data_IF_442982932781
#
_entry.id   IF_442982932781
#
_cell.length_a   1.000
_cell.length_b   1.000
_cell.length_c   1.000
_cell.angle_alpha   90.00
_cell.angle_beta   90.00
_cell.angle_gamma   90.00
#
_symmetry.space_group_name_H-M   'P 1'
#
loop_
_entity.id
_entity.type
_entity.pdbx_description
1 polymer ?
#
# COMPACT_ATOMS: atom_id res chain seq x y z
N UNK A 1 -51.84 -19.25 -18.32
CA UNK A 1 -50.37 -18.24 -17.96
C UNK A 1 -50.23 -18.54 -16.54
N UNK A 2 -49.15 -18.60 -16.08
CA UNK A 2 -48.16 -18.87 -14.82
C UNK A 2 -47.08 -17.92 -14.26
N UNK A 3 -47.30 -17.55 -13.52
CA UNK A 3 -46.24 -16.41 -13.13
C UNK A 3 -44.68 -17.25 -12.49
N UNK A 4 -43.75 -16.99 -12.98
CA UNK A 4 -42.68 -17.32 -12.43
C UNK A 4 -42.48 -16.08 -11.95
N UNK A 5 -42.15 -17.04 -10.20
CA UNK A 5 -41.50 -16.32 -9.42
C UNK A 5 -39.81 -16.40 -8.95
N UNK A 6 -39.65 -15.43 -9.22
CA UNK A 6 -37.85 -14.91 -9.16
C UNK A 6 -37.52 -15.73 -8.28
N UNK A 7 -36.73 -16.67 -7.58
CA UNK A 7 -36.24 -17.23 -6.48
C UNK A 7 -35.00 -15.93 -5.97
N UNK A 8 -35.32 -15.78 -4.18
CA UNK A 8 -34.35 -14.89 -3.80
C UNK A 8 -32.53 -15.52 -3.73
N UNK A 9 -31.99 -15.54 -4.75
CA UNK A 9 -30.71 -15.48 -4.56
C UNK A 9 -30.44 -15.00 -3.09
N UNK A 10 -30.92 -15.55 -2.03
CA UNK A 10 -30.22 -15.18 -1.04
C UNK A 10 -28.57 -14.93 -0.55
N UNK A 11 -28.18 -13.67 -0.89
CA UNK A 11 -27.19 -13.13 0.19
C UNK A 11 -26.32 -14.19 1.28
N UNK A 12 -25.34 -15.43 0.87
CA UNK A 12 -24.65 -15.51 1.63
C UNK A 12 -23.49 -14.61 1.39
N UNK A 13 -23.79 -13.99 2.41
CA UNK A 13 -22.15 -13.60 2.85
C UNK A 13 -21.41 -14.32 3.19
N UNK A 14 -20.46 -14.37 2.10
CA UNK A 14 -19.40 -15.18 2.03
C UNK A 14 -18.38 -13.72 2.41
N UNK A 15 -18.26 -13.46 3.59
CA UNK A 15 -17.14 -13.62 4.63
C UNK A 15 -15.98 -14.27 4.52
N UNK A 16 -16.03 -13.60 3.03
CA UNK A 16 -14.12 -13.77 2.60
C UNK A 16 -13.48 -14.08 3.85
N UNK A 17 -13.01 -15.10 4.58
CA UNK A 17 -11.93 -15.17 5.35
C UNK A 17 -10.65 -14.41 4.43
N UNK A 18 -10.86 -13.18 4.59
CA UNK A 18 -9.65 -12.48 4.29
C UNK A 18 -8.28 -13.19 4.84
N UNK A 19 -7.30 -13.89 4.17
CA UNK A 19 -6.14 -14.35 4.57
C UNK A 19 -5.55 -13.38 5.87
N UNK A 20 -5.66 -13.90 7.02
CA UNK A 20 -5.05 -13.08 8.02
C UNK A 20 -3.23 -12.58 7.93
N UNK A 21 -3.21 -11.39 7.36
CA UNK A 21 -1.77 -10.56 7.25
C UNK A 21 -1.36 -11.22 8.83
N UNK A 22 -0.13 -11.43 8.60
CA UNK A 22 1.06 -11.93 10.21
C UNK A 22 0.76 -10.65 11.09
N UNK A 23 0.77 -10.73 12.34
CA UNK A 23 0.25 -9.73 13.09
C UNK A 23 1.41 -8.86 12.95
N UNK A 24 2.54 -9.23 12.97
CA UNK A 24 3.76 -7.94 12.50
C UNK A 24 3.65 -7.11 11.27
N UNK A 25 2.76 -7.73 10.53
CA UNK A 25 2.65 -6.78 9.23
C UNK A 25 1.28 -5.99 9.26
N UNK A 26 0.39 -6.22 10.00
CA UNK A 26 -0.32 -4.90 10.89
C UNK A 26 0.19 -4.16 11.87
N UNK A 27 1.52 -4.45 12.50
CA UNK A 27 1.85 -3.56 12.91
C UNK A 27 2.63 -2.46 12.06
N UNK A 28 3.54 -2.84 10.91
CA UNK A 28 3.87 -1.99 10.01
C UNK A 28 2.45 -1.24 9.19
N UNK A 29 1.27 -2.08 8.80
CA UNK A 29 0.41 -0.80 8.46
C UNK A 29 0.16 0.30 9.18
N UNK A 30 0.16 0.07 10.61
CA UNK A 30 -0.74 0.93 12.21
C UNK A 30 0.69 1.82 12.36
N UNK A 31 2.02 1.60 12.15
CA UNK A 31 2.65 2.47 12.04
C UNK A 31 2.82 3.69 10.81
N UNK A 32 2.52 2.99 9.59
CA UNK A 32 2.48 4.20 8.44
C UNK A 32 1.00 4.62 8.87
N UNK A 33 0.00 4.18 8.97
CA UNK A 33 -0.98 4.88 9.29
C UNK A 33 -0.81 6.44 10.67
N UNK A 34 -0.40 5.43 11.99
CA UNK A 34 0.25 6.99 13.06
C UNK A 34 0.94 7.83 12.38
N UNK A 35 1.84 7.53 11.64
CA UNK A 35 2.78 8.73 11.46
C UNK A 35 1.89 9.85 10.04
N UNK A 36 1.36 9.51 9.35
CA UNK A 36 0.48 10.10 8.59
C UNK A 36 -0.65 10.66 9.57
N UNK A 37 -1.36 9.83 10.38
CA UNK A 37 -2.30 11.23 11.45
C UNK A 37 -1.57 11.85 12.23
N UNK A 38 -0.22 11.94 12.72
CA UNK A 38 0.35 13.07 13.01
C UNK A 38 1.15 14.18 12.55
N UNK A 39 1.39 13.64 11.00
CA UNK A 39 1.73 14.38 9.67
C UNK A 39 1.01 14.74 8.99
N UNK A 40 0.01 15.51 8.93
CA UNK A 40 -1.48 15.75 8.40
C UNK A 40 -1.16 16.85 7.11
N UNK A 41 0.21 17.31 7.05
CA UNK A 41 0.93 17.92 5.77
C UNK A 41 1.00 16.95 4.89
N UNK A 42 1.50 16.11 5.53
CA UNK A 42 2.42 14.84 4.55
C UNK A 42 1.32 13.44 3.85
N UNK A 43 1.61 13.44 2.40
CA UNK A 43 0.95 12.46 1.83
C UNK A 43 2.11 11.55 1.35
N UNK A 44 3.40 11.78 1.23
CA UNK A 44 4.53 10.80 1.37
C UNK A 44 5.21 10.59 2.13
N UNK A 45 6.30 9.20 2.75
CA UNK A 45 6.66 8.91 3.35
C UNK A 45 7.60 7.69 2.64
N UNK A 46 8.96 8.05 3.19
CA UNK A 46 10.06 6.88 2.93
C UNK A 46 10.40 6.47 4.48
N UNK A 47 10.49 4.88 4.55
CA UNK A 47 11.61 4.31 5.46
C UNK A 47 12.31 3.03 5.05
N UNK A 48 13.10 2.20 5.96
CA UNK A 48 13.49 1.05 5.74
C UNK A 48 12.33 0.09 5.60
N UNK A 49 12.48 -1.02 4.70
CA UNK A 49 11.61 -1.61 4.36
C UNK A 49 11.53 -3.32 5.46
N UNK A 50 10.35 -3.22 6.53
CA UNK A 50 10.46 -3.89 7.47
C UNK A 50 10.83 -5.43 6.90
N UNK A 51 10.93 -6.52 7.82
CA UNK A 51 11.70 -7.73 7.55
C UNK A 51 10.17 -8.70 6.91
N UNK A 52 8.99 -8.48 8.17
CA UNK A 52 8.00 -8.96 7.35
C UNK A 52 7.47 -8.67 6.03
N UNK A 53 7.58 -7.13 5.85
CA UNK A 53 7.40 -6.87 3.87
C UNK A 53 7.78 -7.73 3.20
N UNK A 54 8.94 -8.06 3.15
CA UNK A 54 9.79 -8.75 2.38
C UNK A 54 9.28 -10.24 2.51
N UNK A 55 9.27 -10.94 3.69
CA UNK A 55 8.58 -11.88 3.68
C UNK A 55 7.32 -12.31 3.25
N UNK A 56 6.55 -11.10 3.45
CA UNK A 56 4.90 -11.24 2.78
C UNK A 56 4.82 -11.09 1.33
N UNK A 57 5.95 -10.54 0.90
CA UNK A 57 5.56 -9.68 -0.55
C UNK A 57 6.61 -11.13 -1.17
N UNK A 58 7.74 -11.76 -1.14
CA UNK A 58 8.29 -12.95 -1.22
C UNK A 58 6.67 -14.17 -0.95
N UNK A 59 6.54 -14.03 -0.08
CA UNK A 59 4.83 -15.29 0.22
C UNK A 59 4.49 -15.15 -1.43
N UNK A 60 3.63 -13.96 -1.41
CA UNK A 60 2.77 -13.45 -2.96
C UNK A 60 3.47 -13.41 -4.24
N UNK A 61 5.00 -14.21 -3.90
CA UNK A 61 5.60 -14.46 -5.31
C UNK A 61 6.64 -12.98 -5.93
N UNK A 62 6.38 -12.68 -5.08
CA UNK A 62 7.54 -11.01 -5.80
C UNK A 62 8.83 -11.80 -5.18
N UNK A 63 9.54 -11.17 -6.87
CA UNK A 63 10.87 -11.26 -6.73
C UNK A 63 11.56 -10.45 -6.81
N UNK A 64 12.84 -10.14 -5.83
CA UNK A 64 13.41 -9.44 -5.37
C UNK A 64 14.83 -9.44 -5.56
N UNK A 65 16.30 -8.46 -6.77
CA UNK A 65 16.65 -8.30 -6.96
C UNK A 65 17.54 -8.57 -5.47
N UNK A 66 19.02 -9.26 -6.10
CA UNK A 66 20.19 -8.73 -4.60
C UNK A 66 20.43 -7.74 -4.64
N UNK A 67 20.67 -7.22 -3.12
CA UNK A 67 21.15 -6.36 -2.81
C UNK A 67 22.34 -6.06 -3.46
N UNK A 68 22.60 -4.75 -3.86
CA UNK A 68 24.28 -4.44 -3.95
C UNK A 68 24.81 -4.05 -3.45
N UNK A 69 25.70 -4.16 -3.54
CA UNK A 69 27.09 -4.04 -1.99
C UNK A 69 26.76 -2.75 -1.40
N UNK A 70 26.54 -2.77 -0.27
CA UNK A 70 26.32 -1.87 1.36
C UNK A 70 24.85 -1.20 0.65
N UNK A 71 24.00 -1.69 0.25
CA UNK A 71 22.74 -1.46 -0.27
C UNK A 71 21.51 -2.18 0.86
N UNK A 72 20.24 -1.01 1.26
CA UNK A 72 19.19 -2.26 2.07
C UNK A 72 17.87 -1.53 1.45
N UNK A 73 17.02 -2.33 1.50
CA UNK A 73 15.69 -2.16 0.88
C UNK A 73 14.96 -1.00 1.82
N UNK A 74 14.23 -0.20 1.11
CA UNK A 74 13.22 1.10 1.45
C UNK A 74 11.97 0.73 1.31
N UNK A 75 11.08 1.16 1.81
CA UNK A 75 9.40 1.32 1.57
C UNK A 75 9.02 2.82 0.95
N UNK A 76 8.64 3.29 0.16
CA UNK A 76 7.76 4.72 -0.15
C UNK A 76 6.57 4.27 0.14
N UNK A 77 5.94 4.89 0.33
CA UNK A 77 4.61 5.10 0.91
C UNK A 77 4.11 6.46 0.24
N UNK A 78 2.48 6.05 -0.22
CA UNK A 78 2.05 7.65 -0.51
C UNK A 78 0.66 7.48 -0.01
N UNK A 79 0.33 8.24 0.69
CA UNK A 79 -1.22 7.50 1.34
C UNK A 79 -1.96 8.77 0.23
N UNK A 80 -3.15 8.20 -0.10
CA UNK A 80 -3.59 8.29 -1.70
C UNK A 80 -5.21 9.04 -1.10
N UNK A 81 -5.57 8.36 0.15
CA UNK A 81 -6.84 8.72 0.97
C UNK A 81 -6.66 8.12 2.24
N UNK A 82 -7.48 9.12 3.86
CA UNK A 82 -7.25 8.10 4.64
C UNK A 82 -7.99 6.57 4.63
N UNK A 83 -6.80 6.18 5.21
CA UNK A 83 -7.08 4.38 4.76
C UNK A 83 -6.37 3.56 3.74
N UNK A 84 -6.08 4.56 2.65
CA UNK A 84 -5.72 3.63 1.32
C UNK A 84 -3.86 4.19 1.33
N UNK A 85 -2.98 3.56 1.16
CA UNK A 85 -1.66 3.81 1.06
C UNK A 85 -1.24 2.16 -0.17
N UNK A 86 -0.27 3.21 -0.89
CA UNK A 86 0.08 2.25 -1.76
C UNK A 86 1.71 2.54 -1.20
N UNK A 87 2.18 1.40 -1.43
CA UNK A 87 4.05 1.07 -1.00
C UNK A 87 4.46 0.85 -2.43
N UNK A 88 6.04 1.15 -2.55
CA UNK A 88 6.48 0.98 -3.92
C UNK A 88 7.84 0.67 -3.13
N UNK A 89 8.71 -0.21 -3.29
CA UNK A 89 9.98 -0.74 -2.59
C UNK A 89 11.33 -0.72 -3.64
N UNK A 90 12.35 -0.12 -3.24
CA UNK A 90 13.41 0.01 -3.53
C UNK A 90 14.43 0.41 -2.72
N UNK A 91 16.01 -0.50 -3.32
CA UNK A 91 17.57 -0.15 -3.09
C UNK A 91 17.96 0.60 -2.96
N UNK A 92 18.73 1.10 -1.83
CA UNK A 92 19.53 2.56 -2.18
C UNK A 92 20.56 1.95 -0.84
N UNK A 93 21.81 3.13 -0.39
CA UNK A 93 22.71 2.84 0.28
C UNK A 93 22.20 2.91 1.95
N UNK A 94 22.31 1.96 2.42
CA UNK A 94 22.13 1.91 4.07
C UNK A 94 21.88 2.64 5.03
N UNK A 95 22.59 3.67 4.42
CA UNK A 95 23.11 4.81 5.66
C UNK A 95 22.16 6.51 4.83
N UNK A 96 21.18 6.30 3.66
CA UNK A 96 20.76 7.17 3.13
C UNK A 96 19.46 7.28 4.36
N UNK A 97 19.21 8.31 4.28
CA UNK A 97 18.51 9.00 5.19
C UNK A 97 16.83 8.80 4.96
N UNK A 98 16.01 8.98 6.07
CA UNK A 98 14.59 8.89 6.11
C UNK A 98 13.14 9.49 6.49
N UNK A 99 14.53 10.99 6.80
CA UNK A 99 13.71 12.01 7.42
C UNK A 99 13.08 13.21 6.42
N UNK A 100 13.23 12.74 5.28
CA UNK A 100 13.07 13.88 4.04
C UNK A 100 12.14 14.32 3.70
N UNK A 101 11.92 15.83 3.05
CA UNK A 101 10.86 16.80 3.05
C UNK A 101 9.81 15.72 1.81
N UNK A 102 8.85 16.61 1.94
CA UNK A 102 7.29 15.90 1.03
C UNK A 102 7.87 15.76 -0.27
N UNK A 103 8.44 16.81 -1.01
CA UNK A 103 9.18 16.77 -2.17
C UNK A 103 10.00 15.70 -2.68
N UNK A 104 10.99 15.43 -1.68
CA UNK A 104 11.86 14.16 -2.01
C UNK A 104 11.37 13.04 -1.63
N UNK A 105 10.06 12.66 -0.77
CA UNK A 105 9.78 11.69 -0.64
C UNK A 105 8.69 11.51 -1.80
N UNK A 106 7.98 12.15 -2.20
CA UNK A 106 7.32 12.02 -3.39
C UNK A 106 7.73 11.62 -4.63
N UNK A 107 9.25 12.03 -4.97
CA UNK A 107 10.12 11.76 -5.68
C UNK A 107 10.66 10.15 -5.89
N UNK A 108 11.00 9.83 -5.06
CA UNK A 108 11.78 8.57 -4.53
C UNK A 108 10.13 7.39 -4.39
N UNK A 109 8.99 7.89 -4.11
CA UNK A 109 7.91 7.23 -4.55
C UNK A 109 7.76 7.17 -6.34
N UNK A 110 7.40 8.12 -7.03
CA UNK A 110 7.27 7.90 -8.38
C UNK A 110 8.09 7.21 -9.38
N UNK A 111 9.44 7.22 -9.02
CA UNK A 111 10.84 7.12 -9.45
C UNK A 111 10.75 5.45 -9.06
N UNK A 112 10.42 5.04 -7.69
CA UNK A 112 10.24 3.29 -7.13
C UNK A 112 8.97 2.79 -7.90
N UNK A 113 7.50 3.46 -7.83
CA UNK A 113 6.79 2.70 -8.61
C UNK A 113 6.48 2.45 -10.37
N UNK A 114 7.32 3.10 -10.69
CA UNK A 114 7.37 3.05 -12.22
C UNK A 114 5.92 3.60 -13.10
N UNK A 115 5.76 3.21 -14.31
CA UNK A 115 4.81 3.81 -14.77
C UNK A 115 3.20 3.09 -14.15
N UNK A 116 3.22 1.83 -14.07
CA UNK A 116 2.19 1.18 -13.70
C UNK A 116 1.73 1.24 -12.32
N UNK A 117 2.64 1.89 -11.32
CA UNK A 117 2.17 1.63 -10.24
C UNK A 117 1.86 3.31 -9.89
N UNK A 118 2.07 4.23 -10.75
CA UNK A 118 1.44 5.69 -11.09
C UNK A 118 0.00 5.22 -11.59
N UNK A 119 -0.02 4.98 -12.26
CA UNK A 119 -1.41 4.33 -12.80
C UNK A 119 -2.39 4.03 -12.08
N UNK A 120 -2.06 2.66 -11.08
CA UNK A 120 -3.07 1.88 -9.79
C UNK A 120 -2.90 3.32 -8.97
N UNK A 121 -2.17 4.19 -8.44
CA UNK A 121 -2.83 5.35 -8.00
C UNK A 121 -3.54 6.20 -8.12
N UNK A 122 -3.33 6.85 -9.12
CA UNK A 122 -4.61 7.20 -9.64
C UNK A 122 -5.44 6.77 -9.94
N UNK A 123 -5.91 5.38 -10.54
CA UNK A 123 -7.38 4.85 -10.59
C UNK A 123 -7.45 4.61 -9.32
N UNK A 124 -6.80 4.33 -8.07
CA UNK A 124 -7.53 4.20 -6.83
C UNK A 124 -8.12 5.67 -6.48
N UNK A 125 -7.64 6.56 -6.48
CA UNK A 125 -7.71 8.00 -6.74
C UNK A 125 -9.28 8.49 -7.05
N UNK A 126 -9.29 8.24 -8.23
CA UNK A 126 -10.41 8.19 -9.08
C UNK A 126 -11.80 7.06 -8.37
N UNK A 127 -11.51 5.76 -8.35
CA UNK A 127 -12.18 5.03 -7.93
C UNK A 127 -12.69 5.76 -6.47
N UNK A 128 -12.20 6.35 -5.53
CA UNK A 128 -12.31 6.58 -3.83
C UNK A 128 -13.37 7.75 -4.23
N UNK A 129 -13.28 8.48 -5.25
CA UNK A 129 -14.15 9.61 -5.46
C UNK A 129 -15.23 9.45 -6.15
N UNK A 130 -15.08 8.50 -7.01
CA UNK A 130 -16.47 8.09 -7.66
C UNK A 130 -17.40 7.20 -6.86
N UNK A 131 -17.30 6.65 -5.94
CA UNK A 131 -18.16 6.07 -4.90
C UNK A 131 -18.85 6.99 -4.12
N UNK A 132 -20.28 6.91 -4.58
CA UNK A 132 -21.34 7.64 -3.80
C UNK A 132 -21.38 6.93 -2.11
N UNK A 133 -21.34 7.94 -1.00
CA UNK A 133 -21.72 7.48 -0.06
C UNK A 133 -20.43 7.13 1.01
N UNK A 134 -19.36 7.56 0.74
CA UNK A 134 -18.21 7.26 1.43
C UNK A 134 -17.57 9.33 2.10
N UNK A 135 -18.47 9.81 2.92
CA UNK A 135 -18.36 10.80 3.48
C UNK A 135 -18.60 11.35 4.78
#
# INVERSE_FOLDING_TARGET
MKARRISPCKRRAAQEVRPSLPPEFDAVIEGDRRYFARRRDRSYRVRHMAAIEMQVSRDAGQTFEPLFPGARWFTAVRQVAPGYRIRAVYQAFANADVDLSEATSCRLYVEACGPDGRRLAEALERAIHDTPGCR
#
